data_IF_054536958621
#
_entry.id   IF_054536958621
#
_cell.length_a   1.000
_cell.length_b   1.000
_cell.length_c   1.000
_cell.angle_alpha   90.00
_cell.angle_beta   90.00
_cell.angle_gamma   90.00
#
_symmetry.space_group_name_H-M   'P 1'
#
loop_
_entity.id
_entity.type
_entity.pdbx_description
1 polymer ?
#
# COMPACT_ATOMS: atom_id res chain seq x y z
N UNK A 1 0.03 34.48 96.50
CA UNK A 1 1.43 35.05 97.38
C UNK A 1 2.11 35.16 96.89
N UNK A 2 3.12 36.25 96.31
CA UNK A 2 4.23 36.63 95.08
C UNK A 2 4.39 35.78 93.91
N UNK A 3 3.80 36.81 92.58
CA UNK A 3 4.54 38.06 91.78
C UNK A 3 5.86 37.77 91.20
N UNK A 4 5.99 37.62 90.15
CA UNK A 4 7.25 38.89 89.88
C UNK A 4 6.39 38.95 88.30
N UNK A 5 5.79 40.03 87.67
CA UNK A 5 6.26 40.49 86.34
C UNK A 5 7.50 40.86 86.32
N UNK A 6 7.70 40.73 84.64
CA UNK A 6 8.96 41.66 84.13
C UNK A 6 8.47 41.90 82.25
N UNK A 7 8.11 42.68 82.07
CA UNK A 7 7.71 43.04 80.79
C UNK A 7 9.13 43.17 79.88
N UNK A 8 8.84 42.75 78.49
CA UNK A 8 10.10 42.55 77.80
C UNK A 8 9.19 42.98 76.12
N UNK A 9 9.40 44.70 75.59
CA UNK A 9 8.66 45.03 74.33
C UNK A 9 8.53 44.30 73.00
N UNK A 10 7.83 44.86 72.66
CA UNK A 10 7.33 44.04 71.13
C UNK A 10 8.68 44.72 70.17
N UNK A 11 9.39 43.44 69.01
CA UNK A 11 9.09 43.72 67.40
C UNK A 11 8.50 42.59 67.01
N UNK A 12 7.54 43.13 66.34
CA UNK A 12 6.66 42.26 65.11
C UNK A 12 7.77 42.06 63.95
N UNK A 13 8.44 41.17 63.72
CA UNK A 13 8.90 40.48 62.10
C UNK A 13 7.90 39.59 61.28
N UNK A 14 7.06 40.22 60.71
CA UNK A 14 6.38 39.48 59.71
C UNK A 14 7.28 39.36 58.61
N UNK A 15 8.16 37.90 58.82
CA UNK A 15 8.77 37.80 57.44
C UNK A 15 7.14 37.21 56.96
N UNK A 16 7.24 38.10 55.49
CA UNK A 16 5.68 37.09 54.82
C UNK A 16 6.60 35.81 54.14
N UNK A 17 6.20 34.48 54.49
CA UNK A 17 6.45 33.58 53.74
C UNK A 17 6.11 33.63 52.56
N UNK A 18 6.50 34.50 51.46
CA UNK A 18 6.10 34.15 50.02
C UNK A 18 6.69 32.80 49.89
N UNK A 19 5.40 32.55 49.41
CA UNK A 19 5.88 30.83 48.58
C UNK A 19 6.60 31.49 47.07
N UNK A 20 7.86 30.99 47.19
CA UNK A 20 8.22 30.71 45.81
C UNK A 20 7.64 30.00 45.05
N UNK A 21 7.19 31.04 43.96
CA UNK A 21 6.54 30.00 42.64
C UNK A 21 7.47 29.02 42.04
N UNK A 22 7.04 27.52 42.64
CA UNK A 22 7.15 27.03 41.88
C UNK A 22 7.01 27.49 39.97
N UNK A 23 8.54 27.49 40.20
CA UNK A 23 9.20 27.45 38.57
C UNK A 23 8.59 26.36 38.33
N UNK A 24 7.38 26.16 37.79
CA UNK A 24 7.16 24.91 36.92
C UNK A 24 8.15 25.13 35.50
N UNK A 25 9.06 24.76 35.82
CA UNK A 25 10.50 24.54 34.76
C UNK A 25 9.82 23.36 33.65
N UNK A 26 8.80 23.71 33.05
CA UNK A 26 8.27 22.80 32.09
C UNK A 26 9.44 22.92 31.02
N UNK A 27 10.16 21.70 31.29
CA UNK A 27 11.18 21.33 30.06
C UNK A 27 10.60 21.06 29.01
N UNK A 28 10.45 22.25 28.05
CA UNK A 28 9.88 22.19 26.84
C UNK A 28 10.14 20.61 26.39
N UNK A 29 9.57 19.58 26.07
CA UNK A 29 9.98 18.15 25.66
C UNK A 29 10.19 18.57 23.82
N UNK A 30 11.72 18.83 23.42
CA UNK A 30 11.49 18.95 22.11
C UNK A 30 10.91 17.32 21.73
N UNK A 31 9.99 17.12 20.78
CA UNK A 31 9.82 15.72 20.34
C UNK A 31 11.10 15.36 19.42
N UNK A 32 11.09 13.96 19.62
CA UNK A 32 11.83 13.30 18.66
C UNK A 32 11.31 11.95 18.39
N UNK A 33 10.70 11.58 16.70
CA UNK A 33 10.15 10.46 16.63
C UNK A 33 11.37 9.30 16.25
N UNK A 34 12.70 9.54 16.21
CA UNK A 34 13.52 8.25 15.98
C UNK A 34 12.97 7.55 14.30
N UNK A 35 13.31 6.34 14.51
CA UNK A 35 12.80 5.40 13.37
C UNK A 35 12.28 4.36 13.74
N UNK A 36 11.39 4.48 12.23
CA UNK A 36 10.22 3.44 12.22
C UNK A 36 10.98 1.87 11.71
N UNK A 37 11.08 1.06 12.04
CA UNK A 37 11.08 -0.47 11.23
C UNK A 37 9.80 -1.14 11.47
N UNK A 38 10.48 -2.14 10.13
CA UNK A 38 8.98 -3.48 10.33
C UNK A 38 8.68 -3.17 8.59
N UNK A 39 9.29 -2.36 7.94
CA UNK A 39 8.89 -2.45 6.39
C UNK A 39 10.14 -2.66 5.57
N UNK A 40 10.06 -2.31 3.98
CA UNK A 40 9.13 -2.26 2.86
C UNK A 40 7.94 -3.24 3.25
N UNK A 41 6.60 -3.00 2.64
CA UNK A 41 5.74 -4.11 2.54
C UNK A 41 4.97 -3.46 0.59
N UNK A 42 4.90 -5.41 0.45
CA UNK A 42 4.14 -4.87 -0.75
C UNK A 42 3.02 -5.39 -0.70
N UNK A 43 1.80 -5.13 -1.19
CA UNK A 43 0.78 -5.98 -1.44
C UNK A 43 0.16 -6.05 -2.92
N UNK A 44 -0.98 -7.14 -3.37
CA UNK A 44 -1.44 -7.23 -4.34
C UNK A 44 -3.38 -6.65 -4.18
N UNK A 45 -4.07 -5.75 -4.95
CA UNK A 45 -5.03 -5.38 -4.75
C UNK A 45 -6.13 -6.77 -5.14
N UNK A 46 -6.69 -7.82 -4.09
CA UNK A 46 -7.21 -8.96 -5.02
C UNK A 46 -8.63 -8.92 -3.98
N UNK A 47 -9.22 -8.08 -3.51
CA UNK A 47 -10.24 -8.21 -2.53
C UNK A 47 -10.25 -8.83 -1.11
N UNK A 48 -8.83 -9.23 -0.77
CA UNK A 48 -8.57 -9.69 0.66
C UNK A 48 -7.89 -8.71 1.26
N UNK A 49 -7.74 -8.66 2.31
CA UNK A 49 -7.48 -8.14 3.51
C UNK A 49 -6.08 -8.16 4.12
N UNK A 50 -4.87 -6.79 3.50
CA UNK A 50 -3.72 -6.52 3.51
C UNK A 50 -3.51 -5.94 4.16
N UNK A 51 -3.00 -6.37 5.61
CA UNK A 51 -2.60 -5.97 6.79
C UNK A 51 -0.93 -5.59 7.19
N UNK A 52 -0.13 -4.29 7.24
CA UNK A 52 0.95 -4.58 7.52
C UNK A 52 1.39 -5.10 9.35
N UNK A 53 2.70 -5.73 9.36
CA UNK A 53 2.84 -6.15 11.00
C UNK A 53 4.54 -6.21 10.96
N UNK A 54 4.42 -6.23 12.90
CA UNK A 54 5.97 -6.34 12.83
C UNK A 54 6.75 -4.30 12.54
N UNK A 55 5.70 -3.88 12.70
CA UNK A 55 6.11 -2.46 12.60
C UNK A 55 6.58 -1.81 14.33
N UNK A 56 7.81 -1.42 14.51
CA UNK A 56 7.90 -1.11 15.24
C UNK A 56 8.87 0.50 15.52
N UNK A 57 8.69 1.12 16.80
CA UNK A 57 9.06 2.36 17.06
C UNK A 57 10.62 2.82 17.42
N UNK A 58 11.17 3.52 17.32
CA UNK A 58 12.22 3.92 18.12
C UNK A 58 11.74 3.35 20.14
N UNK A 59 12.61 2.81 20.92
CA UNK A 59 12.40 2.61 22.31
C UNK A 59 12.40 4.35 23.06
N UNK A 60 13.76 5.07 22.11
CA UNK A 60 13.79 6.55 23.16
C UNK A 60 12.89 7.54 22.56
N UNK A 61 12.13 7.28 21.29
CA UNK A 61 11.25 8.33 21.10
C UNK A 61 10.98 9.08 22.16
N UNK A 62 10.70 10.52 21.91
CA UNK A 62 10.23 11.77 23.02
C UNK A 62 9.17 12.35 22.18
N UNK A 63 8.38 13.03 23.75
CA UNK A 63 7.11 13.72 22.91
C UNK A 63 5.84 13.68 23.70
N UNK A 64 5.38 14.58 24.75
CA UNK A 64 4.21 13.90 25.12
C UNK A 64 3.06 13.24 24.23
N UNK A 65 2.50 13.28 23.13
CA UNK A 65 1.55 12.52 22.55
C UNK A 65 2.35 11.75 21.21
N UNK A 66 1.99 10.89 20.82
CA UNK A 66 2.09 9.89 19.22
C UNK A 66 0.54 9.37 18.46
N UNK A 67 1.35 9.53 17.43
CA UNK A 67 0.39 9.03 16.75
C UNK A 67 0.88 8.44 15.22
N UNK A 68 0.57 7.01 14.84
CA UNK A 68 1.33 7.04 13.09
C UNK A 68 0.66 7.41 12.05
N UNK A 69 1.07 8.09 11.51
CA UNK A 69 0.50 8.78 9.83
C UNK A 69 0.90 8.33 8.71
N UNK A 70 -0.61 8.10 7.98
CA UNK A 70 -0.17 7.58 7.05
C UNK A 70 -0.55 8.13 5.59
N UNK A 71 -0.06 8.66 4.78
CA UNK A 71 -0.08 9.26 3.69
C UNK A 71 -0.05 8.86 2.26
N UNK A 72 -0.50 9.56 0.97
CA UNK A 72 0.07 9.39 -0.05
C UNK A 72 1.59 9.50 -0.12
N UNK A 73 1.80 9.32 -1.77
CA UNK A 73 3.05 9.91 -2.09
C UNK A 73 3.34 11.20 -2.64
N UNK A 74 2.49 11.79 -2.17
CA UNK A 74 2.43 13.47 -2.29
C UNK A 74 2.50 13.74 -0.71
N UNK A 75 2.20 13.40 0.51
CA UNK A 75 2.32 13.80 1.66
C UNK A 75 0.54 14.07 2.16
N UNK A 76 -0.56 13.76 1.72
CA UNK A 76 -1.97 13.78 1.50
C UNK A 76 -2.13 12.63 2.61
N UNK A 77 -2.59 13.26 3.94
CA UNK A 77 -3.04 12.39 4.98
C UNK A 77 -4.42 11.65 4.91
N UNK A 78 -3.93 9.98 4.55
CA UNK A 78 -4.75 9.04 4.57
C UNK A 78 -5.65 8.02 6.03
N UNK A 79 -4.51 8.66 6.93
CA UNK A 79 -5.18 8.25 8.15
C UNK A 79 -4.81 8.26 9.81
N UNK A 80 -4.72 8.15 10.37
CA UNK A 80 -4.17 8.50 11.96
C UNK A 80 -4.58 7.58 13.15
N UNK A 81 -3.83 6.31 12.09
CA UNK A 81 -3.81 5.73 13.50
C UNK A 81 -2.79 5.52 15.06
N UNK A 82 -3.88 5.48 15.67
CA UNK A 82 -3.31 6.20 17.30
C UNK A 82 -2.07 5.29 17.93
N UNK A 83 -2.06 3.90 17.61
CA UNK A 83 -0.98 2.98 17.82
C UNK A 83 -0.69 1.83 16.62
N UNK A 84 0.28 1.38 17.39
CA UNK A 84 0.93 0.12 15.79
C UNK A 84 -0.45 -0.74 15.64
N UNK A 85 -1.33 -1.59 16.95
CA UNK A 85 -2.17 -2.20 16.84
C UNK A 85 -3.53 -1.89 16.30
N UNK A 86 -3.69 -0.46 16.06
CA UNK A 86 -4.36 0.58 15.09
C UNK A 86 -4.29 0.15 13.66
N UNK A 87 -2.85 0.48 13.84
CA UNK A 87 -2.00 0.94 12.38
C UNK A 87 -2.11 -0.76 11.36
N UNK A 88 -1.91 -1.72 12.47
CA UNK A 88 -1.81 -3.16 12.06
C UNK A 88 -3.09 -3.54 11.81
N UNK A 89 -3.88 -2.84 12.02
CA UNK A 89 -5.54 -3.58 11.53
C UNK A 89 -5.66 -2.55 10.43
N UNK A 90 -5.19 -1.78 9.78
CA UNK A 90 -5.65 -0.76 8.47
C UNK A 90 -5.16 -2.36 7.36
N UNK A 91 -6.46 -2.48 6.71
CA UNK A 91 -6.45 -2.95 5.33
C UNK A 91 -5.96 -1.73 4.11
N UNK A 92 -5.45 -2.08 3.43
CA UNK A 92 -4.41 -1.29 2.45
C UNK A 92 -5.38 -1.70 0.95
N UNK A 93 -6.20 -2.90 1.08
CA UNK A 93 -6.43 -3.49 0.00
C UNK A 93 -7.51 -2.57 -0.99
N UNK A 94 -8.17 -1.95 0.52
CA UNK A 94 -9.24 -0.84 -0.01
C UNK A 94 -9.71 0.35 -0.57
N UNK A 95 -8.04 1.02 -0.69
CA UNK A 95 -7.67 1.94 -1.17
C UNK A 95 -6.77 1.96 -2.85
N UNK A 96 -6.89 1.11 -3.59
CA UNK A 96 -6.64 0.55 -4.96
C UNK A 96 -5.51 0.75 -4.55
N UNK A 97 -4.39 0.66 -6.01
CA UNK A 97 -3.00 0.95 -6.76
C UNK A 97 -2.53 2.28 -6.54
N UNK A 98 -0.87 1.51 -6.09
CA UNK A 98 -0.28 3.26 -5.82
C UNK A 98 0.58 3.13 -4.81
N UNK A 99 1.40 4.26 -4.08
CA UNK A 99 2.06 4.01 -3.12
C UNK A 99 1.61 5.12 -1.73
N UNK A 100 1.47 4.12 -0.63
CA UNK A 100 1.51 5.13 0.98
C UNK A 100 2.77 5.04 1.08
N UNK A 101 2.76 5.86 2.71
CA UNK A 101 4.15 6.21 3.41
C UNK A 101 3.40 6.01 4.84
N UNK A 102 4.12 5.16 5.57
CA UNK A 102 3.95 5.18 6.86
C UNK A 102 4.75 5.82 8.05
N UNK A 103 4.53 6.88 8.88
CA UNK A 103 5.41 7.89 9.84
C UNK A 103 4.91 7.27 11.10
N UNK A 104 5.66 7.77 12.03
CA UNK A 104 5.63 8.03 13.24
C UNK A 104 5.70 9.37 13.98
N UNK A 105 4.45 10.00 14.39
CA UNK A 105 4.74 11.68 14.44
C UNK A 105 4.74 11.57 15.84
N UNK A 106 5.76 12.35 16.69
CA UNK A 106 5.85 12.64 17.97
C UNK A 106 5.37 14.38 18.42
N UNK A 107 4.39 14.83 19.13
CA UNK A 107 4.13 15.83 19.35
C UNK A 107 3.66 16.45 20.57
N UNK A 108 3.31 17.73 20.91
CA UNK A 108 3.15 18.71 21.80
C UNK A 108 1.69 18.76 21.66
N UNK A 109 0.84 19.22 22.78
CA UNK A 109 -0.23 19.99 22.86
C UNK A 109 -0.33 21.46 21.53
N UNK A 110 -1.24 21.32 20.91
CA UNK A 110 -1.34 22.35 19.69
C UNK A 110 -0.90 22.73 18.79
N UNK A 111 -0.22 21.38 17.98
CA UNK A 111 -0.08 20.71 16.93
C UNK A 111 -1.42 21.07 15.61
N UNK A 112 -1.31 21.32 14.86
CA UNK A 112 -2.46 21.16 13.38
C UNK A 112 -2.36 21.14 12.73
N UNK A 113 -2.66 20.52 11.96
CA UNK A 113 -2.90 20.15 10.72
C UNK A 113 -2.70 18.10 10.46
N UNK A 114 -2.61 17.74 11.40
CA UNK A 114 -2.54 16.05 11.26
C UNK A 114 -4.40 15.57 11.55
N UNK A 115 -4.42 16.12 10.36
CA UNK A 115 -6.55 15.22 9.93
C UNK A 115 -6.16 14.71 8.62
N UNK A 116 -7.01 14.29 8.22
CA UNK A 116 -7.24 13.13 7.30
C UNK A 116 -7.79 14.13 6.28
N UNK A 117 -7.39 14.14 4.54
CA UNK A 117 -7.27 15.29 3.76
C UNK A 117 -6.36 16.64 3.75
N UNK A 118 -5.74 16.55 4.83
CA UNK A 118 -4.53 17.61 5.01
C UNK A 118 -3.32 17.17 4.23
N UNK A 119 -2.33 17.88 3.99
CA UNK A 119 -0.65 17.35 3.70
C UNK A 119 0.51 17.34 4.99
N UNK A 120 0.71 16.32 5.30
CA UNK A 120 1.52 16.06 6.27
C UNK A 120 3.30 17.18 6.24
N UNK A 121 3.17 17.86 4.98
CA UNK A 121 4.33 18.56 5.11
C UNK A 121 3.73 19.97 5.67
N UNK A 122 2.30 20.61 6.04
CA UNK A 122 1.56 21.37 6.01
C UNK A 122 1.71 21.41 7.82
N UNK A 123 2.04 20.60 8.39
CA UNK A 123 1.99 20.47 9.68
C UNK A 123 2.31 21.77 10.62
N UNK A 124 1.94 22.32 11.48
CA UNK A 124 2.88 23.56 12.42
C UNK A 124 2.48 23.01 13.58
N UNK A 125 3.52 23.20 14.54
CA UNK A 125 3.78 23.36 15.69
C UNK A 125 4.80 22.75 16.37
N UNK A 126 5.04 21.81 17.86
CA UNK A 126 6.09 21.25 18.30
C UNK A 126 5.77 19.63 18.22
N UNK A 127 6.78 19.51 17.16
CA UNK A 127 6.92 17.98 16.76
C UNK A 127 7.69 17.35 15.97
N UNK A 128 8.20 16.23 16.05
CA UNK A 128 9.07 15.26 14.96
C UNK A 128 8.79 14.44 14.25
N UNK A 129 8.72 13.66 13.07
CA UNK A 129 8.46 12.55 12.44
C UNK A 129 9.65 12.08 11.89
N UNK A 130 9.35 10.36 12.03
CA UNK A 130 10.32 9.51 11.45
C UNK A 130 10.82 9.62 10.35
N UNK A 131 11.64 8.41 9.60
CA UNK A 131 11.41 8.33 8.68
C UNK A 131 10.75 7.68 8.31
N UNK A 132 10.04 7.71 7.19
CA UNK A 132 8.61 6.47 6.15
C UNK A 132 9.51 5.02 6.00
N UNK A 133 7.91 4.34 6.42
CA UNK A 133 8.16 3.18 5.55
C UNK A 133 7.08 2.75 4.49
N UNK A 134 7.29 2.57 3.48
CA UNK A 134 7.06 2.07 2.02
C UNK A 134 5.97 1.09 1.83
N UNK A 135 4.62 1.65 1.41
CA UNK A 135 3.81 0.09 1.26
C UNK A 135 3.27 0.47 0.04
N UNK A 136 3.66 -0.46 -1.00
CA UNK A 136 3.29 -0.41 -2.44
C UNK A 136 2.20 -1.29 -2.85
N UNK A 137 1.10 -1.29 -3.40
CA UNK A 137 -0.19 -1.77 -3.41
C UNK A 137 -0.15 -1.56 -4.82
N UNK A 138 -0.08 -2.93 -5.29
CA UNK A 138 -0.10 -3.56 -6.76
C UNK A 138 -1.68 -3.69 -7.44
N UNK A 139 -2.03 -3.26 -8.04
CA UNK A 139 -3.29 -3.13 -8.43
C UNK A 139 -3.15 -4.00 -10.48
N UNK A 140 -2.20 -4.69 -10.54
CA UNK A 140 -2.57 -5.38 -12.57
C UNK A 140 -3.69 -5.30 -13.08
N UNK A 141 -3.74 -4.70 -14.01
CA UNK A 141 -5.33 -4.77 -15.15
C UNK A 141 -4.99 -5.22 -16.16
N UNK A 142 -5.43 -6.35 -16.80
CA UNK A 142 -5.36 -7.09 -18.07
C UNK A 142 -6.28 -6.23 -18.71
N UNK A 143 -7.08 -5.95 -18.83
CA UNK A 143 -7.85 -4.69 -19.30
C UNK A 143 -8.96 -4.97 -19.93
N UNK A 144 -8.90 -4.67 -21.61
CA UNK A 144 -9.89 -5.48 -22.36
C UNK A 144 -9.01 -5.61 -23.59
N UNK A 145 -9.38 -6.86 -24.33
CA UNK A 145 -8.87 -7.19 -25.37
C UNK A 145 -10.39 -7.41 -26.43
N UNK A 146 -10.39 -6.23 -27.67
CA UNK A 146 -11.26 -6.20 -28.19
C UNK A 146 -10.47 -7.24 -29.89
N UNK A 147 -11.43 -7.62 -30.52
CA UNK A 147 -11.11 -8.39 -32.10
C UNK A 147 -12.13 -9.76 -31.89
N UNK A 148 -11.87 -10.46 -33.09
CA UNK A 148 -12.22 -11.60 -33.33
C UNK A 148 -13.82 -11.79 -32.92
N UNK A 149 -14.44 -12.78 -32.47
CA UNK A 149 -14.10 -14.29 -32.70
C UNK A 149 -13.26 -14.50 -34.10
N UNK A 150 -12.21 -15.44 -33.79
CA UNK A 150 -11.94 -16.04 -35.21
C UNK A 150 -12.15 -17.70 -35.33
N UNK A 151 -12.72 -18.34 -36.61
CA UNK A 151 -12.80 -19.24 -37.02
C UNK A 151 -12.14 -20.07 -38.17
N UNK A 152 -11.82 -20.74 -38.35
CA UNK A 152 -10.82 -21.54 -39.25
C UNK A 152 -11.15 -22.71 -39.91
N UNK A 153 -10.74 -23.15 -40.76
CA UNK A 153 -10.73 -24.51 -41.32
C UNK A 153 -9.35 -25.62 -41.66
N UNK A 154 -9.42 -26.21 -40.69
CA UNK A 154 -7.82 -26.99 -40.81
C UNK A 154 -7.83 -27.75 -42.15
N UNK A 155 -7.23 -26.92 -43.21
CA UNK A 155 -7.24 -27.45 -44.47
C UNK A 155 -5.32 -27.44 -44.96
N UNK A 156 -4.31 -27.32 -44.04
CA UNK A 156 -3.14 -27.17 -44.37
C UNK A 156 -2.44 -26.02 -44.92
N UNK A 157 -3.03 -25.13 -44.81
CA UNK A 157 -2.73 -23.21 -44.97
C UNK A 157 -2.43 -23.04 -43.46
N UNK A 158 -0.89 -21.57 -43.26
CA UNK A 158 -1.72 -21.26 -41.66
C UNK A 158 -2.62 -20.76 -41.66
N UNK A 159 -3.39 -20.49 -40.67
CA UNK A 159 -4.00 -19.65 -40.10
C UNK A 159 -4.03 -19.01 -39.00
N UNK A 160 -3.43 -17.62 -39.32
CA UNK A 160 -3.18 -16.51 -38.20
C UNK A 160 -4.10 -16.00 -37.66
N UNK A 161 -4.41 -15.62 -36.76
CA UNK A 161 -4.85 -14.29 -36.17
C UNK A 161 -4.63 -13.08 -36.99
N UNK A 162 -5.70 -11.81 -36.72
CA UNK A 162 -5.40 -10.40 -36.93
C UNK A 162 -6.29 -9.63 -36.28
N UNK A 163 -6.06 -7.90 -36.47
CA UNK A 163 -6.95 -7.52 -36.00
C UNK A 163 -7.06 -7.51 -34.37
N UNK A 164 -6.32 -7.69 -33.62
CA UNK A 164 -6.54 -7.99 -32.07
C UNK A 164 -5.87 -6.62 -31.24
N UNK A 165 -7.15 -5.97 -30.04
CA UNK A 165 -5.85 -4.74 -29.94
C UNK A 165 -6.56 -5.13 -28.75
N UNK A 166 -5.74 -4.14 -27.85
CA UNK A 166 -6.06 -3.55 -26.56
C UNK A 166 -6.79 -2.38 -26.14
N UNK A 167 -7.80 -2.24 -24.95
CA UNK A 167 -8.71 -0.93 -24.98
C UNK A 167 -7.84 0.32 -24.05
N UNK A 168 -6.63 -0.12 -24.03
CA UNK A 168 -5.33 0.82 -23.50
C UNK A 168 -5.65 1.18 -21.69
N UNK A 169 -6.46 0.60 -20.99
CA UNK A 169 -6.88 0.87 -19.92
C UNK A 169 -5.66 -0.51 -18.76
N UNK A 170 -4.73 -0.84 -19.26
CA UNK A 170 -4.21 -2.19 -19.05
C UNK A 170 -2.81 -1.50 -17.89
N UNK A 171 -2.81 -2.00 -16.88
CA UNK A 171 -1.80 -1.73 -15.66
C UNK A 171 -1.03 -3.16 -14.94
N UNK A 172 0.26 -3.00 -14.70
CA UNK A 172 1.02 -3.70 -13.67
C UNK A 172 2.62 -3.17 -14.18
N UNK A 173 3.73 -4.37 -13.84
CA UNK A 173 4.98 -4.02 -14.34
C UNK A 173 5.48 -5.40 -15.57
N UNK A 174 4.60 -6.12 -15.26
CA UNK A 174 5.01 -7.10 -16.40
C UNK A 174 3.75 -7.40 -17.43
N UNK A 175 3.62 -8.02 -18.14
CA UNK A 175 2.99 -8.32 -19.78
C UNK A 175 3.02 -9.43 -20.42
N UNK A 176 2.48 -10.64 -20.46
CA UNK A 176 2.37 -11.81 -21.80
C UNK A 176 1.10 -11.68 -21.99
N UNK A 177 0.84 -12.42 -23.43
CA UNK A 177 -0.16 -12.87 -23.84
C UNK A 177 -0.19 -14.49 -23.74
N UNK A 178 -1.38 -14.55 -22.69
CA UNK A 178 -1.69 -16.20 -22.80
C UNK A 178 -2.72 -17.29 -23.68
N UNK A 179 -2.55 -18.10 -24.42
CA UNK A 179 -3.02 -18.75 -25.22
C UNK A 179 -3.55 -20.17 -24.79
N UNK A 180 -4.47 -20.64 -24.22
CA UNK A 180 -5.31 -21.63 -23.68
C UNK A 180 -5.85 -22.21 -24.43
N UNK A 181 -6.57 -23.81 -24.09
CA UNK A 181 -7.82 -24.93 -24.51
C UNK A 181 -8.73 -24.08 -24.26
N UNK A 182 -10.02 -24.73 -24.23
CA UNK A 182 -11.20 -24.15 -23.81
C UNK A 182 -11.11 -24.88 -22.04
N UNK A 183 -10.25 -25.60 -22.21
CA UNK A 183 -10.70 -25.78 -20.62
C UNK A 183 -9.54 -24.82 -19.58
N UNK A 184 -9.09 -24.15 -19.88
CA UNK A 184 -7.76 -23.78 -19.29
C UNK A 184 -6.14 -23.76 -19.34
N UNK A 185 -6.08 -24.88 -20.20
CA UNK A 185 -5.09 -25.17 -20.11
C UNK A 185 -3.60 -24.27 -21.48
N UNK A 186 -3.14 -23.88 -20.63
CA UNK A 186 -1.47 -23.31 -21.60
C UNK A 186 -1.11 -23.58 -22.64
N UNK A 187 -1.16 -23.35 -23.97
CA UNK A 187 -0.68 -23.72 -25.06
C UNK A 187 0.45 -23.16 -25.41
N UNK A 188 0.15 -22.06 -24.92
CA UNK A 188 1.60 -20.69 -25.58
C UNK A 188 1.75 -19.53 -24.09
N UNK A 189 2.63 -19.17 -24.38
CA UNK A 189 2.74 -17.62 -23.95
C UNK A 189 3.70 -16.21 -24.63
N UNK A 190 2.97 -16.36 -26.13
CA UNK A 190 3.51 -15.23 -26.52
C UNK A 190 3.68 -13.61 -25.92
N UNK A 191 5.11 -13.64 -26.11
CA UNK A 191 5.22 -12.65 -25.33
C UNK A 191 5.14 -10.86 -25.94
N UNK A 192 4.63 -10.99 -27.35
CA UNK A 192 3.96 -9.72 -28.08
C UNK A 192 2.70 -10.17 -28.95
N UNK A 193 2.00 -9.12 -29.86
CA UNK A 193 0.98 -9.51 -29.99
C UNK A 193 1.52 -9.75 -31.22
N UNK A 194 2.22 -9.15 -31.89
CA UNK A 194 2.93 -9.87 -33.08
C UNK A 194 3.19 -11.50 -33.33
N UNK A 195 3.43 -11.88 -32.16
CA UNK A 195 4.21 -13.13 -31.92
C UNK A 195 2.27 -13.75 -31.66
N UNK A 196 1.22 -13.31 -31.02
CA UNK A 196 0.06 -13.99 -31.00
C UNK A 196 -0.64 -14.70 -32.93
N UNK A 197 -0.46 -12.77 -33.23
CA UNK A 197 -0.50 -12.90 -34.61
C UNK A 197 0.49 -13.71 -36.08
N UNK A 198 1.23 -14.37 -35.05
CA UNK A 198 2.29 -15.22 -35.79
C UNK A 198 1.87 -16.64 -35.93
N UNK A 199 1.10 -16.71 -34.49
CA UNK A 199 0.87 -18.29 -34.62
C UNK A 199 -0.44 -19.25 -35.38
N UNK A 200 0.53 -20.03 -35.84
CA UNK A 200 -0.66 -20.94 -36.83
C UNK A 200 -1.47 -21.62 -36.19
N UNK A 201 -3.14 -21.70 -36.34
CA UNK A 201 -3.64 -22.33 -35.49
C UNK A 201 -4.25 -23.76 -36.63
N UNK A 202 -3.69 -23.80 -37.83
CA UNK A 202 -4.57 -24.85 -37.98
C UNK A 202 -3.15 -26.13 -37.85
N UNK A 203 -2.11 -25.96 -37.20
CA UNK A 203 -0.80 -26.79 -36.93
C UNK A 203 -1.89 -27.82 -35.63
N UNK A 204 -2.72 -27.10 -34.65
CA UNK A 204 -3.22 -27.53 -33.32
C UNK A 204 -4.32 -28.48 -33.69
N UNK A 205 -4.92 -28.63 -34.41
CA UNK A 205 -6.25 -29.61 -34.88
C UNK A 205 -7.39 -28.83 -34.56
N UNK A 206 -8.81 -29.97 -34.54
CA UNK A 206 -9.79 -28.99 -34.29
C UNK A 206 -10.15 -29.33 -32.84
N UNK A 207 -10.81 -27.55 -33.05
CA UNK A 207 -11.27 -27.30 -31.40
C UNK A 207 -11.06 -25.84 -31.02
N UNK A 208 -11.63 -25.39 -29.58
CA UNK A 208 -11.16 -24.12 -29.83
C UNK A 208 -10.24 -23.80 -28.47
N UNK A 209 -9.35 -22.60 -28.74
CA UNK A 209 -8.26 -22.07 -28.06
C UNK A 209 -8.85 -20.52 -27.61
N UNK A 210 -8.83 -20.02 -26.84
CA UNK A 210 -8.62 -18.83 -26.15
C UNK A 210 -7.16 -17.87 -25.67
N UNK A 211 -7.31 -16.42 -26.49
CA UNK A 211 -6.47 -15.82 -26.42
C UNK A 211 -6.62 -14.67 -25.43
N UNK A 212 -5.84 -14.62 -24.62
CA UNK A 212 -5.72 -13.61 -22.81
C UNK A 212 -4.73 -13.00 -23.30
N UNK A 213 -5.10 -11.11 -22.32
CA UNK A 213 -3.53 -10.74 -22.08
C UNK A 213 -3.19 -10.96 -20.56
N UNK A 214 -2.19 -10.94 -20.05
CA UNK A 214 -1.56 -11.16 -18.74
C UNK A 214 -1.18 -10.02 -18.42
N UNK A 215 -1.34 -9.36 -17.04
CA UNK A 215 -0.70 -8.73 -16.69
C UNK A 215 -0.10 -9.01 -15.39
N UNK A 216 0.91 -8.99 -14.71
CA UNK A 216 1.58 -8.92 -13.28
C UNK A 216 2.21 -8.77 -12.92
N UNK A 217 2.91 -8.78 -11.66
CA UNK A 217 3.85 -8.63 -10.89
C UNK A 217 5.03 -9.61 -10.88
N UNK A 218 6.36 -9.27 -10.23
CA UNK A 218 7.12 -10.22 -10.02
C UNK A 218 7.10 -11.47 -8.61
N UNK A 219 6.97 -12.74 -9.00
CA UNK A 219 6.44 -13.28 -8.35
C UNK A 219 5.09 -14.12 -8.38
N UNK A 220 4.81 -13.81 -9.88
CA UNK A 220 3.61 -15.11 -10.51
C UNK A 220 4.41 -16.30 -10.75
N UNK A 221 3.56 -17.38 -10.34
CA UNK A 221 3.98 -18.94 -10.60
C UNK A 221 2.62 -19.39 -11.13
N UNK A 222 2.89 -20.76 -12.19
CA UNK A 222 1.65 -20.97 -13.01
C UNK A 222 1.61 -20.79 -14.44
N UNK A 223 2.08 -19.56 -14.92
CA UNK A 223 2.42 -19.50 -16.17
C UNK A 223 3.28 -20.24 -16.78
N UNK A 224 3.16 -21.44 -17.52
CA UNK A 224 4.12 -22.45 -18.26
C UNK A 224 3.23 -23.20 -19.15
N UNK A 225 3.67 -23.30 -20.13
CA UNK A 225 3.04 -24.61 -20.91
C UNK A 225 3.05 -25.64 -20.38
N UNK A 226 1.46 -25.97 -20.29
CA UNK A 226 0.91 -27.80 -19.84
C UNK A 226 0.09 -27.37 -18.82
N UNK A 227 0.31 -25.96 -17.77
CA UNK A 227 -0.62 -25.81 -16.94
C UNK A 227 -1.52 -25.19 -17.32
N UNK A 228 -2.33 -24.67 -15.98
CA UNK A 228 -3.58 -24.53 -16.10
C UNK A 228 -4.09 -22.79 -15.80
N UNK A 229 -4.12 -22.11 -16.50
CA UNK A 229 -4.65 -20.75 -16.19
C UNK A 229 -5.32 -20.27 -15.06
N UNK A 230 -6.03 -21.40 -14.88
CA UNK A 230 -7.40 -21.28 -13.38
C UNK A 230 -6.44 -21.53 -11.86
N UNK A 231 -5.21 -21.49 -12.44
CA UNK A 231 -4.09 -21.95 -10.81
C UNK A 231 -3.13 -21.46 -10.95
N UNK A 232 -3.29 -20.14 -11.10
CA UNK A 232 -2.39 -19.20 -11.40
C UNK A 232 -2.21 -18.79 -10.21
N UNK A 233 -1.04 -17.94 -9.66
CA UNK A 233 -1.11 -17.31 -8.35
C UNK A 233 0.37 -16.82 -8.21
N UNK A 234 -0.01 -15.43 -7.37
CA UNK A 234 0.58 -14.43 -7.21
C UNK A 234 0.09 -12.91 -7.53
N UNK A 235 0.36 -11.57 -7.94
CA UNK A 235 -0.46 -10.67 -8.05
C UNK A 235 -0.34 -10.53 -10.03
N UNK A 236 -1.96 -10.91 -9.99
CA UNK A 236 -2.25 -10.49 -11.59
C UNK A 236 -3.41 -10.19 -11.66
N UNK A 237 -3.90 -9.76 -13.66
CA UNK A 237 -5.26 -9.60 -13.79
C UNK A 237 -5.06 -10.03 -15.51
N UNK A 238 -6.04 -11.18 -15.47
CA UNK A 238 -6.16 -11.41 -16.83
C UNK A 238 -7.12 -10.97 -17.51
N UNK A 239 -7.16 -10.51 -18.62
CA UNK A 239 -8.62 -9.69 -19.47
C UNK A 239 -9.51 -10.64 -19.99
N UNK A 240 -10.78 -10.07 -20.37
CA UNK A 240 -11.59 -10.86 -21.32
C UNK A 240 -10.67 -11.40 -22.32
N UNK A 241 -11.23 -13.30 -22.81
CA UNK A 241 -10.87 -13.76 -23.57
C UNK A 241 -11.36 -13.37 -24.73
N UNK A 242 -10.49 -13.70 -26.18
CA UNK A 242 -10.81 -13.65 -27.82
C UNK A 242 -11.04 -15.59 -28.33
N UNK A 243 -11.98 -16.30 -28.49
CA UNK A 243 -11.97 -17.67 -29.34
C UNK A 243 -11.63 -17.52 -30.34
N UNK A 244 -10.96 -18.72 -30.79
CA UNK A 244 -10.51 -19.38 -32.04
C UNK A 244 -11.03 -20.46 -32.24
N UNK A 245 -11.75 -20.57 -33.20
CA UNK A 245 -12.70 -22.02 -33.63
C UNK A 245 -11.56 -22.80 -34.46
N UNK A 246 -11.42 -23.32 -35.00
CA UNK A 246 -11.15 -24.59 -35.52
C UNK A 246 -12.10 -25.94 -35.91
N UNK A 247 -12.52 -25.94 -37.36
CA UNK A 247 -13.50 -26.72 -37.90
C UNK A 247 -12.83 -27.75 -38.79
#
# INVERSE_FOLDING_TARGET
MFSKSFFLTALFSVIVLSCSNDDDNMVAVMPDAGTLSGGPFTFCIDGQPDNVNGISSDPNAEGSNSTFVITDDSGNILGLPPNVLALEGVDFDGAGGGTCLIWYLRYEEGLQGAEVGMNANDLQGVFDLSNSIEVVRNAPDGGQILGGPFTFTIDGNPDNVSGISLDGNQAGSNSTWVITDDTGNILGLPPTLADVEGVDFDGAGPGVCLIWYLRFEDGLQGAEIGMNANNLSGCFSLSNSISVTRN
#
